data_IF_701455509899
#
_entry.id   IF_701455509899
#
_cell.length_a   1.000
_cell.length_b   1.000
_cell.length_c   1.000
_cell.angle_alpha   90.00
_cell.angle_beta   90.00
_cell.angle_gamma   90.00
#
_symmetry.space_group_name_H-M   'P 1'
#
loop_
_entity.id
_entity.type
_entity.pdbx_description
1 polymer ?
#
# COMPACT_ATOMS: atom_id res chain seq x y z
N UNK A 1 20.26 4.17 17.04
CA UNK A 1 19.10 3.29 16.37
C UNK A 1 17.85 3.89 15.97
N UNK A 2 17.27 4.08 14.94
CA UNK A 2 16.05 4.56 14.69
C UNK A 2 15.10 3.69 15.34
N UNK A 3 14.33 4.94 16.20
CA UNK A 3 13.19 4.18 16.44
C UNK A 3 12.37 3.82 15.53
N UNK A 4 12.03 2.26 15.21
CA UNK A 4 11.28 1.72 14.55
C UNK A 4 10.20 1.69 15.27
N UNK A 5 8.90 2.83 14.98
CA UNK A 5 7.92 2.26 15.11
C UNK A 5 6.69 2.15 13.83
N UNK A 6 6.52 1.17 13.82
CA UNK A 6 5.01 0.53 12.70
C UNK A 6 5.87 0.35 11.56
N UNK A 7 6.93 -0.17 10.95
CA UNK A 7 7.12 -0.73 9.46
C UNK A 7 6.89 0.31 8.35
N UNK A 8 6.32 1.54 8.70
CA UNK A 8 6.02 3.26 8.07
C UNK A 8 7.61 3.78 7.02
N UNK A 9 7.43 3.38 6.09
CA UNK A 9 8.13 4.50 5.74
C UNK A 9 7.69 5.57 4.36
N UNK A 10 8.16 6.90 4.84
CA UNK A 10 7.37 8.03 4.12
C UNK A 10 8.49 8.02 3.18
N UNK A 11 7.76 8.38 1.87
CA UNK A 11 8.10 8.51 0.62
C UNK A 11 7.81 10.12 -0.02
N UNK A 12 7.03 10.52 0.78
CA UNK A 12 6.71 12.32 0.58
C UNK A 12 6.58 13.18 1.54
N UNK A 13 7.32 14.09 2.05
CA UNK A 13 7.37 14.86 3.67
C UNK A 13 6.54 15.46 3.38
N UNK A 14 5.99 16.36 2.37
CA UNK A 14 5.63 17.50 1.94
C UNK A 14 4.18 17.04 2.18
N UNK A 15 3.72 16.05 2.16
CA UNK A 15 1.96 15.26 1.70
C UNK A 15 1.75 15.06 2.63
N UNK A 16 3.04 14.17 3.53
CA UNK A 16 3.41 13.15 4.67
C UNK A 16 2.47 11.63 4.41
N UNK A 17 3.33 11.27 3.11
CA UNK A 17 2.87 10.22 2.44
C UNK A 17 3.80 9.16 2.47
N UNK A 18 3.32 7.77 2.42
CA UNK A 18 4.49 6.94 2.58
C UNK A 18 3.76 5.14 2.10
N UNK A 19 4.74 4.49 2.86
CA UNK A 19 4.21 3.15 2.31
C UNK A 19 4.23 2.08 4.16
N UNK A 20 3.17 1.49 4.36
CA UNK A 20 3.19 0.54 5.67
C UNK A 20 3.57 -1.06 5.02
N UNK A 21 4.24 -1.76 5.47
CA UNK A 21 4.67 -3.33 5.85
C UNK A 21 3.36 -4.14 6.17
N UNK A 22 2.60 -4.37 5.72
CA UNK A 22 2.12 -5.19 6.23
C UNK A 22 1.71 -6.77 6.03
N UNK A 23 1.08 -7.42 7.17
CA UNK A 23 1.55 -9.09 6.88
C UNK A 23 -0.89 -9.55 7.38
N UNK A 24 -1.17 -9.79 6.38
CA UNK A 24 -2.42 -10.21 6.85
C UNK A 24 -2.84 -11.54 6.18
N UNK A 25 -3.70 -12.67 6.59
CA UNK A 25 -3.85 -14.06 6.53
C UNK A 25 -2.80 -14.37 5.87
N UNK A 26 -1.38 -14.20 6.42
CA UNK A 26 -0.01 -15.20 5.56
C UNK A 26 0.26 -13.85 4.13
N UNK A 27 -0.17 -13.09 4.30
CA UNK A 27 0.52 -12.61 3.11
C UNK A 27 0.77 -11.15 3.12
N UNK A 28 1.83 -10.98 2.73
CA UNK A 28 2.90 -9.57 2.86
C UNK A 28 2.46 -8.40 1.82
N UNK A 29 1.87 -7.58 2.65
CA UNK A 29 1.91 -6.41 1.50
C UNK A 29 2.58 -5.42 2.19
N UNK A 30 2.57 -4.21 0.69
CA UNK A 30 2.56 -2.55 1.03
C UNK A 30 1.58 -2.01 0.49
N UNK A 31 1.35 -1.42 1.76
CA UNK A 31 -0.04 -0.41 1.52
C UNK A 31 0.54 1.14 1.59
N UNK A 32 0.24 1.74 0.48
CA UNK A 32 0.07 2.92 0.72
C UNK A 32 -0.52 3.91 1.77
N UNK A 33 -0.08 4.79 2.40
CA UNK A 33 -0.78 5.27 3.92
C UNK A 33 0.08 7.27 3.44
N UNK A 34 -1.20 7.70 4.69
CA UNK A 34 -1.16 8.91 4.93
C UNK A 34 -0.66 9.06 6.18
N UNK A 35 -0.03 9.84 6.81
CA UNK A 35 0.23 10.32 8.38
C UNK A 35 -1.02 11.36 8.76
N UNK A 36 -1.94 11.12 9.63
CA UNK A 36 -2.31 12.05 10.69
C UNK A 36 -1.90 13.40 10.68
N UNK A 37 -2.66 14.60 11.04
CA UNK A 37 -2.27 15.73 12.39
C UNK A 37 -1.42 14.63 13.72
N UNK A 38 -1.86 13.71 14.13
CA UNK A 38 -1.38 13.58 15.59
C UNK A 38 -0.42 11.85 15.34
N UNK A 39 0.24 11.79 14.18
CA UNK A 39 0.79 10.64 13.99
C UNK A 39 0.71 9.49 13.61
N UNK A 40 -0.88 9.30 13.46
CA UNK A 40 -1.58 8.41 12.81
C UNK A 40 -1.61 8.06 11.78
N UNK A 41 -1.30 6.69 11.43
CA UNK A 41 -1.30 6.48 10.05
C UNK A 41 -2.23 5.29 9.52
N UNK A 42 -3.34 5.93 8.36
CA UNK A 42 -4.28 5.53 7.53
C UNK A 42 -3.74 5.05 6.44
N UNK A 43 -4.49 4.01 6.13
CA UNK A 43 -4.29 3.60 4.61
C UNK A 43 -4.82 4.57 3.74
N UNK A 44 -4.33 4.51 2.18
CA UNK A 44 -5.00 5.10 0.93
C UNK A 44 -6.27 4.98 0.95
N UNK A 45 -7.33 5.09 0.77
CA UNK A 45 -8.58 4.20 -0.16
C UNK A 45 -9.11 4.70 -1.46
N UNK A 46 -9.27 3.26 -2.06
CA UNK A 46 -9.30 3.79 -3.51
C UNK A 46 -11.04 3.12 -3.59
N UNK A 47 -11.79 3.18 -5.17
CA UNK A 47 -12.76 2.34 -5.28
C UNK A 47 -12.45 1.48 -6.40
N UNK A 48 -12.60 0.55 -6.29
CA UNK A 48 -12.08 -1.16 -7.52
C UNK A 48 -13.69 0.10 -8.13
N UNK A 49 -12.52 -0.17 -9.79
CA UNK A 49 -13.93 -0.05 -10.91
C UNK A 49 -14.17 -1.24 -11.42
N UNK A 50 -15.47 -1.53 -11.74
CA UNK A 50 -16.02 -2.57 -12.49
C UNK A 50 -15.37 -2.29 -14.22
N UNK A 51 -15.23 -3.11 -15.15
CA UNK A 51 -15.35 -3.50 -16.33
C UNK A 51 -15.72 -1.98 -16.94
N UNK A 52 -16.71 -1.14 -16.81
CA UNK A 52 -16.86 -0.16 -17.51
C UNK A 52 -16.08 1.09 -16.77
N UNK A 53 -15.21 0.66 -15.97
CA UNK A 53 -14.41 1.66 -15.41
C UNK A 53 -15.12 2.93 -14.57
N UNK A 54 -15.84 2.16 -14.07
CA UNK A 54 -16.80 3.26 -13.13
C UNK A 54 -16.39 2.50 -11.73
N UNK A 55 -16.57 3.45 -10.49
CA UNK A 55 -16.46 2.85 -9.02
C UNK A 55 -17.56 1.71 -8.96
N UNK A 56 -17.24 0.78 -8.23
CA UNK A 56 -18.02 0.01 -7.42
C UNK A 56 -18.60 0.28 -6.73
N UNK A 57 -20.05 -0.01 -6.71
CA UNK A 57 -20.72 0.69 -5.04
C UNK A 57 -21.58 -0.59 -4.84
N UNK A 58 -22.00 -0.58 -3.66
CA UNK A 58 -23.00 -1.49 -3.17
C UNK A 58 -24.06 -1.50 -3.21
N UNK A 59 -25.13 -2.15 -2.95
CA UNK A 59 -26.74 -2.24 -2.86
C UNK A 59 -27.15 -1.06 -2.16
N UNK A 60 -26.44 -0.34 -1.15
CA UNK A 60 -27.29 0.73 -0.69
C UNK A 60 -26.31 1.85 -1.43
N UNK A 61 -26.30 1.72 -2.40
CA UNK A 61 -25.32 2.99 -3.45
C UNK A 61 -24.12 3.46 -2.34
N UNK A 62 -24.18 3.40 -1.91
CA UNK A 62 -21.92 3.39 -1.06
C UNK A 62 -21.26 3.00 -2.19
N UNK A 63 -20.09 3.82 -2.15
CA UNK A 63 -18.87 3.25 -2.62
C UNK A 63 -18.34 1.50 -1.52
N UNK A 64 -17.52 0.50 -3.17
CA UNK A 64 -16.91 -0.05 -2.21
C UNK A 64 -15.61 0.55 -1.80
N UNK A 65 -14.92 0.57 -1.14
CA UNK A 65 -13.50 1.52 -0.51
C UNK A 65 -13.05 0.25 -0.18
N UNK A 66 -11.36 0.17 -0.66
CA UNK A 66 -10.06 -0.81 -0.62
C UNK A 66 -9.05 0.00 0.03
N UNK A 67 -8.04 -0.48 0.88
CA UNK A 67 -6.81 0.01 1.00
C UNK A 67 -6.14 0.11 -0.73
N UNK A 68 -5.54 0.78 -1.02
CA UNK A 68 -4.81 0.74 -2.15
C UNK A 68 -2.93 -0.16 -1.20
N UNK A 69 -2.99 -1.03 -1.87
CA UNK A 69 -1.84 -2.15 -1.73
C UNK A 69 -1.62 -2.93 -2.37
N UNK A 70 -0.52 -3.29 -2.74
CA UNK A 70 0.58 -4.22 -3.77
C UNK A 70 1.18 -5.56 -2.86
N UNK A 71 0.41 -6.71 -3.12
CA UNK A 71 1.07 -7.90 -2.73
C UNK A 71 2.38 -7.77 -3.31
N UNK A 72 3.09 -8.63 -1.83
CA UNK A 72 4.31 -8.83 -2.35
C UNK A 72 4.82 -10.96 -2.35
N UNK A 73 3.93 -11.54 -1.53
CA UNK A 73 4.32 -13.06 -1.41
C UNK A 73 3.84 -13.66 -0.15
N UNK A 74 4.17 -14.96 0.37
CA UNK A 74 3.10 -15.42 1.23
C UNK A 74 4.60 -15.75 2.49
N UNK A 75 5.91 -15.08 2.32
CA UNK A 75 6.73 -15.38 3.35
C UNK A 75 8.28 -13.97 2.53
N UNK A 76 8.74 -13.81 3.87
CA UNK A 76 9.60 -12.77 3.90
C UNK A 76 10.50 -13.36 2.37
N UNK A 77 11.13 -14.44 1.89
CA UNK A 77 11.55 -14.13 1.02
C UNK A 77 11.26 -14.26 -0.61
N UNK A 78 9.96 -14.72 -0.46
CA UNK A 78 9.02 -14.54 -2.25
C UNK A 78 9.16 -12.80 -1.77
N UNK A 79 8.49 -12.19 -0.98
CA UNK A 79 7.89 -10.79 -0.65
C UNK A 79 9.58 -10.00 -1.38
N UNK A 80 11.24 -10.90 -0.75
CA UNK A 80 12.13 -9.95 -0.83
C UNK A 80 12.30 -10.25 -2.88
N UNK A 81 12.25 -11.14 -3.18
CA UNK A 81 12.21 -11.56 -4.36
C UNK A 81 11.31 -10.52 -5.56
N UNK A 82 9.93 -10.38 -5.04
CA UNK A 82 8.77 -9.27 -5.82
C UNK A 82 9.65 -8.23 -5.68
N UNK A 83 9.97 -7.74 -4.38
CA UNK A 83 10.78 -6.11 -4.27
C UNK A 83 11.99 -6.04 -5.31
N UNK A 84 12.92 -7.30 -5.65
CA UNK A 84 14.15 -7.19 -6.67
C UNK A 84 13.55 -6.70 -7.96
N UNK A 85 12.62 -7.60 -7.77
CA UNK A 85 11.88 -7.52 -9.14
C UNK A 85 11.32 -6.50 -9.85
N UNK A 86 10.67 -5.61 -9.17
CA UNK A 86 10.17 -4.31 -8.99
C UNK A 86 11.44 -2.96 -9.13
N UNK A 87 12.69 -3.40 -8.54
CA UNK A 87 13.47 -2.58 -8.03
C UNK A 87 14.46 -2.50 -9.68
N UNK A 88 14.25 -3.46 -10.42
CA UNK A 88 15.47 -4.04 -11.27
C UNK A 88 14.29 -3.10 -12.75
N UNK A 89 13.53 -3.43 -12.77
CA UNK A 89 12.47 -2.92 -13.21
C UNK A 89 12.94 -0.92 -13.93
N UNK A 90 12.51 -0.74 -12.34
CA UNK A 90 12.84 0.72 -11.80
C UNK A 90 14.14 1.03 -12.03
N UNK A 91 15.33 0.58 -12.17
CA UNK A 91 16.63 1.11 -13.12
C UNK A 91 16.62 0.96 -14.26
N UNK A 92 16.08 0.06 -14.86
CA UNK A 92 15.69 -0.23 -15.93
C UNK A 92 14.71 1.20 -16.95
N UNK A 93 13.60 1.61 -16.22
CA UNK A 93 12.69 2.75 -16.47
C UNK A 93 13.74 3.94 -17.18
N UNK A 94 13.63 4.37 -17.44
CA UNK A 94 14.14 5.83 -18.41
C UNK A 94 12.86 6.70 -18.55
#
# INVERSE_FOLDING_TARGET
>A
MAKIEDNYFVTNEKYRRGFKVEEYKGEISIVACNEGKEGQIFPEWVSPQGSDRKPKKKDDGSYVMLPLKIKLGDSPESALDTLRQIAAVLKGAK
#
